data_IF_020195537159
#
_entry.id   IF_020195537159
#
_cell.length_a   1.000
_cell.length_b   1.000
_cell.length_c   1.000
_cell.angle_alpha   90.00
_cell.angle_beta   90.00
_cell.angle_gamma   90.00
#
_symmetry.space_group_name_H-M   'P 1'
#
loop_
_entity.id
_entity.type
_entity.pdbx_description
1 polymer ?
#
# COMPACT_ATOMS: atom_id res chain seq x y z
N UNK A 1 4.80 32.70 3.44
CA UNK A 1 4.85 31.23 3.11
C UNK A 1 5.05 30.70 4.33
N UNK A 2 4.29 29.60 4.49
CA UNK A 2 4.16 28.98 5.56
C UNK A 2 5.01 28.21 5.97
N UNK A 3 5.58 28.20 7.51
CA UNK A 3 6.79 27.37 7.92
C UNK A 3 6.27 26.28 8.27
N UNK A 4 6.97 25.19 7.96
CA UNK A 4 7.33 23.55 8.45
C UNK A 4 8.54 23.21 9.02
N UNK A 5 8.13 22.61 10.02
CA UNK A 5 9.17 21.62 10.82
C UNK A 5 9.59 21.06 10.20
N UNK A 6 10.75 20.76 9.43
CA UNK A 6 11.43 19.45 8.97
C UNK A 6 11.50 18.13 9.74
N UNK A 7 11.77 18.11 11.22
CA UNK A 7 11.90 17.07 11.84
C UNK A 7 10.41 16.47 12.22
N UNK A 8 9.34 17.26 12.24
CA UNK A 8 8.20 17.03 12.19
C UNK A 8 7.73 16.33 11.08
N UNK A 9 7.65 16.53 10.06
CA UNK A 9 7.67 15.61 8.69
C UNK A 9 8.20 13.70 8.77
N UNK A 10 9.12 13.80 9.44
CA UNK A 10 10.03 12.44 9.96
C UNK A 10 9.19 12.12 11.53
N UNK A 11 8.95 12.67 12.48
CA UNK A 11 8.55 11.84 13.44
C UNK A 11 6.92 12.19 14.03
N UNK A 12 5.97 13.05 13.25
CA UNK A 12 4.60 12.98 13.22
C UNK A 12 3.92 12.48 11.76
N UNK A 13 3.10 11.40 11.87
CA UNK A 13 2.15 10.96 10.98
C UNK A 13 1.00 12.41 10.44
N UNK A 14 0.51 12.83 11.42
CA UNK A 14 -0.08 14.15 10.92
C UNK A 14 0.25 15.18 10.72
N UNK A 15 1.75 15.91 11.48
CA UNK A 15 2.39 16.99 10.87
C UNK A 15 3.04 16.18 9.10
N UNK A 16 3.30 15.16 9.03
CA UNK A 16 3.45 14.89 7.59
C UNK A 16 2.11 14.68 6.13
N UNK A 17 0.96 13.90 7.01
CA UNK A 17 -0.16 14.16 6.43
C UNK A 17 -1.26 15.22 6.46
N UNK A 18 -0.68 16.65 7.10
CA UNK A 18 -1.35 17.92 7.17
C UNK A 18 -0.39 18.50 6.03
N UNK A 19 1.17 18.56 6.33
CA UNK A 19 1.82 19.28 5.11
C UNK A 19 1.27 18.49 3.58
N UNK A 20 1.47 17.24 3.75
CA UNK A 20 0.69 16.36 2.25
C UNK A 20 -0.53 17.40 1.70
N UNK A 21 -1.34 17.14 2.64
CA UNK A 21 -2.71 17.84 1.99
C UNK A 21 -2.72 19.19 1.54
N UNK A 22 -2.21 20.15 2.55
CA UNK A 22 -1.82 21.40 2.29
C UNK A 22 -1.43 21.83 0.69
N UNK A 23 0.25 20.46 0.70
CA UNK A 23 1.28 21.29 -0.36
C UNK A 23 -0.18 20.47 -2.06
N UNK A 24 -1.00 19.43 -1.92
CA UNK A 24 -1.75 19.06 -2.81
C UNK A 24 -3.05 19.58 -3.02
N UNK A 25 -3.27 20.47 -2.38
CA UNK A 25 -4.42 20.97 -2.54
C UNK A 25 -5.73 19.72 -1.51
N UNK A 26 -5.51 18.73 -1.46
CA UNK A 26 -6.08 18.04 -1.19
C UNK A 26 -7.44 18.46 0.35
N UNK A 27 -8.51 18.70 -0.09
CA UNK A 27 -9.78 19.38 0.27
C UNK A 27 -10.92 18.65 0.45
N UNK A 28 -11.84 19.44 0.80
CA UNK A 28 -13.43 18.92 0.69
C UNK A 28 -14.10 18.30 -0.43
N UNK A 29 -13.22 18.95 -1.81
CA UNK A 29 -13.94 18.74 -2.92
C UNK A 29 -13.17 17.76 -3.08
N UNK A 30 -12.17 17.39 -3.15
CA UNK A 30 -11.67 15.92 -3.38
C UNK A 30 -12.52 15.04 -2.58
N UNK A 31 -12.44 15.31 -1.16
CA UNK A 31 -13.20 14.49 0.07
C UNK A 31 -14.49 13.80 -1.02
N UNK A 32 -15.61 14.87 -1.34
CA UNK A 32 -16.81 15.01 -1.83
C UNK A 32 -17.02 13.97 -3.34
N UNK A 33 -15.48 14.28 -4.31
CA UNK A 33 -15.27 13.56 -5.34
C UNK A 33 -15.14 11.80 -4.95
N UNK A 34 -13.95 11.68 -4.07
CA UNK A 34 -14.15 10.47 -3.31
C UNK A 34 -15.41 9.42 -2.99
N UNK A 35 -16.12 10.02 -2.21
CA UNK A 35 -17.25 10.00 -1.12
C UNK A 35 -18.16 9.58 -2.73
N UNK A 36 -18.68 10.54 -3.23
CA UNK A 36 -19.27 10.37 -4.72
C UNK A 36 -18.68 8.62 -5.80
N UNK A 37 -18.06 9.11 -5.70
CA UNK A 37 -17.24 7.63 -6.50
C UNK A 37 -17.04 6.70 -5.91
N UNK A 38 -16.42 6.32 -4.69
CA UNK A 38 -16.78 5.18 -3.74
C UNK A 38 -17.48 3.99 -4.26
N UNK A 39 -18.59 3.86 -4.49
CA UNK A 39 -19.52 2.93 -4.93
C UNK A 39 -18.89 2.36 -6.33
N UNK A 40 -18.71 2.92 -7.26
CA UNK A 40 -18.31 2.94 -8.52
C UNK A 40 -16.78 2.15 -8.32
N UNK A 41 -15.84 2.96 -7.92
CA UNK A 41 -14.44 2.40 -7.70
C UNK A 41 -14.87 0.76 -6.72
N UNK A 42 -15.48 0.74 -5.84
CA UNK A 42 -15.56 -0.55 -5.11
C UNK A 42 -16.15 -1.47 -6.57
N UNK A 43 -16.88 -1.56 -7.11
CA UNK A 43 -17.19 -2.81 -8.24
C UNK A 43 -16.00 -2.80 -9.37
N UNK A 44 -15.05 -1.88 -9.38
CA UNK A 44 -13.90 -2.11 -10.31
C UNK A 44 -12.37 -2.80 -9.71
N UNK A 45 -12.82 -2.86 -8.54
CA UNK A 45 -12.00 -3.92 -7.19
C UNK A 45 -11.64 -5.14 -7.89
N UNK A 46 -11.98 -5.93 -8.22
CA UNK A 46 -12.35 -7.68 -8.32
C UNK A 46 -11.24 -7.55 -9.79
N UNK A 47 -11.30 -6.60 -10.88
CA UNK A 47 -10.87 -6.29 -12.24
C UNK A 47 -9.72 -5.72 -11.90
N UNK A 48 -9.34 -4.67 -11.00
CA UNK A 48 -7.84 -4.16 -10.87
C UNK A 48 -7.37 -5.08 -10.22
N UNK A 49 -7.69 -5.90 -9.37
CA UNK A 49 -7.29 -7.32 -9.09
C UNK A 49 -6.83 -8.07 -9.62
N UNK A 50 -7.29 -8.46 -10.67
CA UNK A 50 -6.76 -9.45 -11.60
C UNK A 50 -6.17 -8.97 -12.62
N UNK A 51 -6.05 -7.67 -12.91
CA UNK A 51 -4.96 -6.96 -13.65
C UNK A 51 -3.53 -6.86 -12.89
N UNK A 52 -3.75 -6.54 -11.66
CA UNK A 52 -2.61 -6.22 -10.99
C UNK A 52 -1.53 -7.12 -10.81
N UNK A 53 -2.14 -8.59 -10.28
CA UNK A 53 -1.55 -9.95 -10.34
C UNK A 53 -1.06 -10.42 -11.39
N UNK A 54 -1.68 -10.36 -12.43
CA UNK A 54 -1.44 -10.43 -13.70
C UNK A 54 -0.30 -10.07 -14.41
N UNK A 55 -0.12 -8.65 -14.21
CA UNK A 55 1.12 -7.53 -14.54
C UNK A 55 2.43 -8.03 -13.28
N UNK A 56 1.94 -8.18 -12.19
CA UNK A 56 3.08 -8.82 -10.86
C UNK A 56 3.73 -10.26 -11.39
N UNK A 57 3.04 -11.07 -12.47
CA UNK A 57 3.59 -12.00 -12.94
C UNK A 57 4.04 -12.39 -14.22
N UNK A 58 4.23 -10.97 -14.50
CA UNK A 58 5.15 -11.11 -15.90
C UNK A 58 6.57 -11.08 -16.06
N UNK A 59 6.76 -10.69 -14.57
CA UNK A 59 8.16 -10.49 -14.19
C UNK A 59 8.73 -11.62 -12.47
N UNK A 60 9.63 -12.07 -13.08
CA UNK A 60 10.13 -13.03 -11.82
C UNK A 60 10.71 -12.11 -10.82
N UNK A 61 11.16 -10.81 -11.08
CA UNK A 61 11.84 -10.24 -9.61
C UNK A 61 10.43 -9.66 -8.90
N UNK A 62 9.46 -9.64 -9.77
CA UNK A 62 8.07 -9.21 -8.90
C UNK A 62 6.79 -10.37 -8.57
N UNK A 63 7.01 -11.66 -9.24
CA UNK A 63 6.50 -12.70 -8.91
C UNK A 63 7.47 -13.33 -7.36
N UNK A 64 8.78 -13.23 -7.37
CA UNK A 64 9.22 -13.83 -6.14
C UNK A 64 8.49 -13.04 -4.98
N UNK A 65 8.43 -11.97 -5.09
CA UNK A 65 7.53 -11.39 -3.54
C UNK A 65 6.46 -12.65 -3.52
N UNK A 66 6.02 -13.55 -3.81
CA UNK A 66 4.47 -14.29 -3.33
C UNK A 66 5.17 -15.44 -3.20
N UNK A 67 6.31 -15.87 -3.48
CA UNK A 67 6.96 -17.72 -3.35
C UNK A 67 7.69 -17.04 -1.71
N UNK A 68 8.81 -16.42 -2.43
CA UNK A 68 10.14 -16.21 -1.66
C UNK A 68 9.84 -15.24 -0.18
N UNK A 69 8.88 -13.94 -1.12
CA UNK A 69 8.64 -12.82 0.22
C UNK A 69 9.82 -12.12 0.18
N UNK A 70 10.66 -12.19 -0.72
CA UNK A 70 12.31 -10.87 -0.67
C UNK A 70 11.98 -10.73 -2.36
N UNK A 71 12.26 -9.57 -2.44
CA UNK A 71 12.25 -9.22 -3.77
C UNK A 71 13.70 -9.07 -4.05
N UNK A 72 14.50 -9.18 -3.25
CA UNK A 72 16.31 -8.81 -3.61
C UNK A 72 16.92 -9.86 -3.20
N UNK A 73 16.14 -11.39 -2.48
CA UNK A 73 16.29 -12.78 -2.57
C UNK A 73 17.44 -12.81 -4.28
N UNK A 74 18.47 -14.12 -4.67
CA UNK A 74 18.33 -14.08 -5.56
C UNK A 74 18.16 -15.91 -6.04
N UNK A 75 17.40 -16.61 -4.54
CA UNK A 75 16.91 -17.96 -4.58
C UNK A 75 15.53 -18.28 -5.96
N UNK A 76 16.38 -19.18 -6.54
CA UNK A 76 15.18 -19.79 -7.37
C UNK A 76 14.25 -20.04 -7.28
N UNK A 77 13.24 -19.67 -8.02
CA UNK A 77 11.64 -19.43 -8.24
C UNK A 77 11.31 -21.40 -8.32
N UNK A 78 10.86 -21.98 -7.17
CA UNK A 78 10.83 -23.91 -7.34
C UNK A 78 9.35 -23.87 -7.77
N UNK A 79 8.22 -22.64 -8.09
CA UNK A 79 7.30 -23.17 -8.77
C UNK A 79 6.82 -21.86 -9.81
N UNK A 80 6.11 -22.26 -10.88
CA UNK A 80 5.18 -21.16 -11.93
C UNK A 80 3.90 -20.83 -11.10
N UNK A 81 4.13 -19.72 -10.21
CA UNK A 81 2.12 -19.20 -10.07
C UNK A 81 1.15 -18.99 -11.21
N UNK A 82 0.09 -19.60 -10.96
CA UNK A 82 -0.72 -19.50 -11.82
C UNK A 82 -1.77 -18.68 -11.32
N UNK A 83 -2.78 -18.26 -11.68
CA UNK A 83 -4.23 -17.43 -11.44
C UNK A 83 -4.73 -18.54 -10.50
N UNK A 84 -4.56 -19.69 -10.60
CA UNK A 84 -5.72 -20.62 -9.32
C UNK A 84 -4.69 -21.32 -8.14
N UNK A 85 -3.36 -20.75 -8.28
CA UNK A 85 -2.64 -20.95 -7.18
C UNK A 85 -2.92 -20.72 -5.86
N UNK A 86 -3.34 -21.61 -4.46
CA UNK A 86 -4.08 -21.20 -3.57
C UNK A 86 -3.00 -20.30 -2.76
N UNK A 87 -1.72 -20.13 -2.43
CA UNK A 87 -0.81 -18.68 -2.51
C UNK A 87 -1.34 -17.55 -2.87
N UNK A 88 -1.92 -17.24 -4.14
CA UNK A 88 -1.54 -16.45 -4.88
C UNK A 88 -3.45 -15.96 -5.20
N UNK A 89 -3.87 -16.70 -4.39
CA UNK A 89 -5.73 -16.90 -4.09
C UNK A 89 -5.86 -15.77 -2.55
N UNK A 90 -4.66 -16.43 -1.41
CA UNK A 90 -4.92 -15.78 -0.36
C UNK A 90 -4.54 -14.16 -0.37
N UNK A 91 -3.47 -13.69 -1.67
CA UNK A 91 -2.73 -12.34 -1.61
C UNK A 91 -4.16 -11.62 -2.59
N UNK A 92 -4.61 -12.20 -3.38
CA UNK A 92 -5.67 -11.65 -4.29
C UNK A 92 -6.79 -11.05 -3.11
N UNK A 93 -7.15 -11.89 -2.27
CA UNK A 93 -8.25 -11.55 -1.12
C UNK A 93 -7.75 -10.81 -0.49
N UNK A 94 -5.97 -10.60 0.12
CA UNK A 94 -5.42 -9.38 0.98
C UNK A 94 -5.54 -8.12 -0.08
N UNK A 95 -5.02 -8.17 -1.48
CA UNK A 95 -5.08 -6.93 -2.27
C UNK A 95 -6.85 -6.23 -2.08
N UNK A 96 -7.98 -7.49 -2.59
CA UNK A 96 -9.20 -6.77 -2.19
C UNK A 96 -9.70 -6.23 -1.07
N UNK A 97 -9.35 -6.63 0.02
CA UNK A 97 -9.25 -6.32 1.26
C UNK A 97 -8.67 -4.36 1.50
N UNK A 98 -7.59 -4.63 0.59
CA UNK A 98 -6.59 -3.20 0.65
C UNK A 98 -7.16 -2.37 0.26
N UNK A 99 -8.08 -2.44 -1.14
CA UNK A 99 -8.36 -1.73 -2.18
C UNK A 99 -10.19 -1.39 -1.70
N UNK A 100 -10.59 -2.26 -1.01
CA UNK A 100 -11.94 -1.81 -0.57
C UNK A 100 -11.61 -0.63 0.86
N UNK A 101 -10.41 -0.89 0.72
CA UNK A 101 -10.42 0.13 2.57
C UNK A 101 -9.46 1.65 1.84
N UNK A 102 -8.77 1.60 0.83
CA UNK A 102 -9.04 2.54 0.13
C UNK A 102 -9.81 3.52 0.22
N UNK A 103 -11.35 2.59 -0.25
CA UNK A 103 -12.68 3.25 -0.26
C UNK A 103 -13.15 4.05 0.36
N UNK A 104 -12.61 3.83 1.62
CA UNK A 104 -13.10 4.00 3.51
C UNK A 104 -12.60 5.49 3.49
N UNK A 105 -13.37 6.37 4.26
CA UNK A 105 -13.67 7.91 4.45
C UNK A 105 -11.97 8.33 4.76
N UNK A 106 -11.35 9.05 3.77
CA UNK A 106 -10.38 9.72 3.85
C UNK A 106 -10.41 11.18 4.79
N UNK A 107 -10.79 11.25 5.06
CA UNK A 107 -11.10 12.71 5.88
C UNK A 107 -10.68 12.57 7.49
N UNK A 108 -10.28 10.61 7.93
CA UNK A 108 -10.21 10.43 9.32
C UNK A 108 -8.27 10.20 9.00
N UNK A 109 -7.51 10.47 10.04
CA UNK A 109 -6.02 9.98 10.63
C UNK A 109 -6.38 8.60 10.56
N UNK A 110 -7.19 7.70 11.17
CA UNK A 110 -6.76 6.26 10.67
C UNK A 110 -7.65 5.53 9.24
N UNK A 111 -7.24 6.04 8.33
CA UNK A 111 -7.19 5.78 7.17
C UNK A 111 -5.98 6.03 6.94
N UNK A 112 -4.86 7.17 6.80
CA UNK A 112 -3.60 7.65 6.54
C UNK A 112 -2.52 6.63 7.80
N UNK A 113 -3.13 6.31 8.81
CA UNK A 113 -2.54 5.56 9.55
C UNK A 113 -2.10 3.55 9.44
N UNK A 114 -3.58 3.39 8.73
CA UNK A 114 -3.49 2.34 7.97
C UNK A 114 -2.92 2.20 6.45
N UNK A 115 -2.74 3.23 6.03
CA UNK A 115 -1.89 2.99 4.46
C UNK A 115 -0.11 2.98 5.13
N UNK A 116 -0.09 4.11 6.30
CA UNK A 116 1.38 4.17 6.87
C UNK A 116 2.03 2.87 7.41
N UNK A 117 0.75 1.83 7.96
CA UNK A 117 0.75 0.90 8.46
C UNK A 117 1.65 -0.51 7.35
N UNK A 118 0.34 -0.26 6.41
CA UNK A 118 1.08 -0.91 5.33
C UNK A 118 1.77 -1.08 4.01
N UNK A 119 2.20 0.35 4.42
CA UNK A 119 4.02 0.31 4.01
C UNK A 119 5.27 -0.14 5.16
N UNK A 120 4.81 0.52 6.20
CA UNK A 120 5.91 -0.69 7.04
C UNK A 120 5.73 -2.44 6.62
N UNK A 121 4.75 -3.04 6.45
CA UNK A 121 4.45 -4.06 5.92
C UNK A 121 5.24 -4.80 4.73
N UNK A 122 5.90 -3.86 3.89
CA UNK A 122 6.42 -4.31 2.64
C UNK A 122 7.66 -4.01 2.77
N UNK A 123 8.50 -3.44 4.07
CA UNK A 123 9.75 -3.76 4.11
C UNK A 123 10.07 -4.71 5.46
N UNK A 124 9.00 -5.70 5.85
CA UNK A 124 8.77 -6.90 6.62
C UNK A 124 8.50 -6.31 8.27
N UNK A 125 8.15 -5.57 8.82
CA UNK A 125 7.54 -5.02 9.71
C UNK A 125 5.98 -5.21 10.08
N UNK A 126 5.47 -5.83 11.38
CA UNK A 126 4.44 -5.76 12.13
C UNK A 126 3.67 -6.89 11.53
N UNK A 127 4.24 -7.75 10.87
CA UNK A 127 3.74 -9.45 10.47
C UNK A 127 4.87 -10.19 10.90
N UNK A 128 4.43 -11.63 11.80
CA UNK A 128 4.70 -13.24 11.81
C UNK A 128 6.07 -13.11 10.46
N UNK A 129 5.35 -13.62 10.01
CA UNK A 129 6.10 -14.02 8.23
C UNK A 129 6.50 -12.59 7.18
N UNK A 130 7.93 -12.14 7.12
CA UNK A 130 8.23 -10.77 6.99
C UNK A 130 7.88 -10.82 5.33
N UNK A 131 7.74 -9.71 4.73
CA UNK A 131 7.37 -9.54 2.98
C UNK A 131 8.53 -7.87 3.14
N UNK A 132 9.36 -8.26 2.03
CA UNK A 132 10.56 -7.11 1.70
C UNK A 132 10.24 -7.13 0.06
N UNK A 133 10.01 -5.83 -0.47
CA UNK A 133 9.26 -5.38 -1.32
C UNK A 133 10.31 -4.26 -1.55
N UNK A 134 11.07 -3.83 -2.41
CA UNK A 134 11.78 -3.10 -2.84
C UNK A 134 11.18 -1.95 -3.69
N UNK A 135 11.40 -0.40 -3.10
CA UNK A 135 10.15 0.51 -3.25
C UNK A 135 9.65 0.69 -4.96
N UNK A 136 10.97 0.26 -6.11
CA UNK A 136 11.11 0.42 -7.39
C UNK A 136 9.84 -0.37 -7.67
N UNK A 137 9.41 -1.64 -7.12
CA UNK A 137 8.60 -2.46 -7.62
C UNK A 137 6.77 -2.02 -7.18
N UNK A 138 7.30 -1.12 -6.00
CA UNK A 138 5.72 -0.73 -4.82
C UNK A 138 5.95 0.43 -5.66
N UNK A 139 6.13 1.06 -6.14
CA UNK A 139 5.93 2.65 -6.90
C UNK A 139 5.26 2.41 -8.55
N UNK A 140 6.15 1.33 -8.96
CA UNK A 140 5.53 0.74 -10.38
C UNK A 140 4.43 0.48 -10.38
N UNK A 141 3.64 -0.60 -9.05
CA UNK A 141 2.28 -1.31 -8.83
C UNK A 141 1.32 0.21 -8.47
N UNK A 142 1.79 0.49 -7.86
CA UNK A 142 0.68 1.90 -7.55
C UNK A 142 0.65 2.71 -8.94
N UNK A 143 1.74 2.99 -9.99
CA UNK A 143 1.43 3.53 -11.05
C UNK A 143 0.67 2.28 -11.83
N UNK A 144 0.22 1.46 -11.96
CA UNK A 144 -0.68 0.44 -12.63
C UNK A 144 -1.40 0.60 -12.04
N UNK A 145 -2.41 0.67 -10.69
CA UNK A 145 -3.50 0.52 -10.38
C UNK A 145 -4.12 1.81 -10.69
N UNK A 146 -3.32 3.20 -10.32
CA UNK A 146 -3.93 4.39 -11.00
C UNK A 146 -4.29 4.49 -12.14
N UNK A 147 -3.46 3.76 -13.21
CA UNK A 147 -3.94 3.61 -14.29
C UNK A 147 -5.12 3.31 -14.86
N UNK A 148 -5.11 1.98 -14.51
CA UNK A 148 -6.23 1.27 -14.50
C UNK A 148 -7.65 1.88 -14.06
N UNK A 149 -7.54 2.79 -12.91
CA UNK A 149 -8.50 3.07 -12.13
C UNK A 149 -8.82 4.20 -12.90
N UNK A 150 -8.11 4.87 -13.35
CA UNK A 150 -8.05 6.18 -14.47
C UNK A 150 -8.77 5.87 -15.47
N UNK A 151 -8.39 5.03 -16.11
CA UNK A 151 -9.15 4.30 -17.74
C UNK A 151 -10.22 4.00 -17.46
N UNK A 152 -10.83 3.30 -16.19
CA UNK A 152 -12.19 2.78 -15.87
C UNK A 152 -13.21 4.29 -15.50
N UNK A 153 -12.75 5.24 -14.70
CA UNK A 153 -13.12 6.07 -14.41
C UNK A 153 -13.45 7.23 -15.44
N UNK A 154 -12.50 7.50 -16.40
CA UNK A 154 -12.65 8.46 -17.94
C UNK A 154 -13.65 7.37 -18.72
N UNK A 155 -14.03 6.25 -19.00
CA UNK A 155 -14.33 5.54 -20.13
C UNK A 155 -15.88 5.28 -19.50
N UNK A 156 -16.38 5.74 -18.58
CA UNK A 156 -17.59 5.95 -17.64
C UNK A 156 -18.39 6.82 -17.79
N UNK A 157 -19.11 6.43 -19.25
CA UNK A 157 -19.66 7.46 -20.37
C UNK A 157 -21.31 8.13 -19.60
N UNK A 158 -22.20 7.31 -18.56
CA UNK A 158 -22.91 8.06 -17.74
C UNK A 158 -22.47 9.04 -16.95
N UNK A 159 -21.53 9.16 -16.39
CA UNK A 159 -20.81 10.40 -15.88
C UNK A 159 -20.50 11.50 -16.58
N UNK A 160 -20.80 12.72 -15.90
CA UNK A 160 -20.57 14.15 -16.81
C UNK A 160 -19.04 14.12 -16.42
N UNK A 161 -18.49 14.47 -17.44
CA UNK A 161 -17.07 14.79 -17.76
C UNK A 161 -16.19 15.47 -16.62
N UNK A 162 -16.96 16.63 -16.21
CA UNK A 162 -16.65 17.19 -14.69
C UNK A 162 -16.48 16.15 -13.24
N UNK A 163 -17.21 15.52 -13.30
CA UNK A 163 -17.08 14.24 -12.00
C UNK A 163 -16.02 13.54 -12.34
N UNK A 164 -16.37 12.97 -13.95
CA UNK A 164 -15.02 11.95 -13.80
C UNK A 164 -13.62 12.91 -13.91
N UNK A 165 -13.14 13.62 -14.62
CA UNK A 165 -12.04 14.43 -13.97
C UNK A 165 -12.25 14.60 -12.12
N UNK A 166 -12.94 15.07 -11.68
CA UNK A 166 -12.59 15.48 -10.56
C UNK A 166 -12.48 14.06 -9.80
N UNK A 167 -12.86 12.66 -9.88
CA UNK A 167 -13.03 12.05 -9.21
C UNK A 167 -11.29 11.34 -9.25
N UNK A 168 -10.66 11.64 -10.52
CA UNK A 168 -9.53 11.33 -11.19
C UNK A 168 -8.00 12.03 -10.30
N UNK A 169 -8.64 13.27 -10.55
CA UNK A 169 -7.74 14.32 -9.59
C UNK A 169 -7.43 13.78 -8.34
N UNK A 170 -8.38 13.61 -7.42
CA UNK A 170 -8.94 13.32 -5.73
C UNK A 170 -8.14 11.66 -5.89
N UNK A 171 -8.81 11.06 -6.35
CA UNK A 171 -7.85 9.32 -6.58
C UNK A 171 -6.42 9.30 -6.55
N UNK A 172 -6.01 10.29 -7.66
CA UNK A 172 -4.70 10.60 -7.87
C UNK A 172 -3.37 11.01 -6.68
N UNK A 173 -4.38 11.98 -6.04
CA UNK A 173 -3.50 12.50 -4.89
C UNK A 173 -3.36 11.76 -3.75
N UNK A 174 -4.72 10.67 -3.67
CA UNK A 174 -4.68 9.51 -2.54
C UNK A 174 -3.48 8.48 -2.72
N UNK A 175 -3.01 8.14 -3.97
CA UNK A 175 -2.01 7.53 -4.51
C UNK A 175 -0.73 8.17 -4.38
N UNK A 176 -0.89 9.27 -4.68
CA UNK A 176 0.71 9.83 -3.98
C UNK A 176 0.96 10.32 -2.94
N UNK A 177 -0.09 10.51 -1.89
CA UNK A 177 -0.08 10.28 -0.73
C UNK A 177 0.18 9.29 0.16
N UNK A 178 -0.29 7.89 -0.71
CA UNK A 178 -0.24 6.84 -0.77
C UNK A 178 1.41 6.40 -0.59
N UNK A 179 1.35 6.68 -1.75
CA UNK A 179 3.20 6.83 -2.38
C UNK A 179 4.47 7.09 -1.68
N UNK A 180 4.23 8.47 -0.95
CA UNK A 180 5.24 9.05 0.12
C UNK A 180 5.15 8.17 1.17
N UNK A 181 4.07 8.40 1.77
CA UNK A 181 3.85 7.17 3.06
C UNK A 181 4.73 5.59 2.65
N UNK A 182 4.43 5.07 1.64
CA UNK A 182 5.26 3.60 1.78
C UNK A 182 6.66 3.87 1.21
N UNK A 183 7.38 5.05 0.42
CA UNK A 183 8.78 5.61 0.45
C UNK A 183 8.89 5.86 1.27
N UNK A 184 8.64 6.60 2.70
CA UNK A 184 8.93 6.93 3.78
C UNK A 184 9.77 5.62 5.01
N UNK A 185 9.52 4.52 4.65
CA UNK A 185 9.50 3.12 4.89
C UNK A 185 10.83 2.41 4.09
N UNK A 186 11.10 3.17 3.05
CA UNK A 186 12.39 2.67 1.78
C UNK A 186 13.29 3.67 2.07
N UNK A 187 13.02 4.32 1.94
CA UNK A 187 14.10 5.55 1.93
C UNK A 187 14.78 6.18 3.27
N UNK A 188 15.82 6.93 2.99
CA UNK A 188 16.93 7.30 4.35
C UNK A 188 16.69 8.59 4.60
N UNK A 189 15.71 8.90 4.16
CA UNK A 189 15.08 11.14 4.63
C UNK A 189 14.97 10.66 6.46
N UNK A 190 15.82 11.62 6.79
CA UNK A 190 14.91 11.74 7.99
C UNK A 190 15.63 10.69 9.14
N UNK A 191 16.51 10.34 9.03
CA UNK A 191 17.29 9.15 9.16
C UNK A 191 18.38 9.95 11.04
N UNK A 192 18.11 11.11 10.54
CA UNK A 192 18.90 12.00 11.43
C UNK A 192 17.60 12.02 12.42
N UNK A 193 16.73 11.90 12.68
CA UNK A 193 15.71 12.42 13.42
C UNK A 193 14.85 11.32 14.25
N UNK A 194 15.17 10.06 13.73
CA UNK A 194 14.24 8.94 14.47
C UNK A 194 15.34 8.09 15.58
N UNK A 195 16.43 8.75 15.85
CA UNK A 195 17.50 8.28 16.39
C UNK A 195 18.14 6.77 16.37
N UNK A 196 19.22 6.32 16.63
CA UNK A 196 19.40 5.02 16.23
C UNK A 196 18.98 3.70 16.63
N UNK A 197 17.84 4.04 17.15
CA UNK A 197 16.83 2.86 17.39
C UNK A 197 16.10 2.29 16.04
N UNK A 198 15.63 3.39 14.84
CA UNK A 198 15.02 2.58 13.95
C UNK A 198 16.29 2.41 12.63
N UNK A 199 17.28 2.83 12.96
CA UNK A 199 18.60 2.38 12.03
C UNK A 199 19.29 1.19 12.47
N UNK A 200 18.90 0.63 13.83
CA UNK A 200 19.28 -0.60 14.36
C UNK A 200 18.43 -1.55 14.34
N UNK A 201 16.92 -0.97 13.68
CA UNK A 201 16.05 -1.97 13.58
C UNK A 201 15.84 -2.39 11.75
N UNK A 202 16.65 -1.58 11.22
CA UNK A 202 17.04 -1.77 9.93
C UNK A 202 18.48 -2.21 9.90
N UNK A 203 19.33 -2.07 10.55
CA UNK A 203 20.62 -2.79 10.40
C UNK A 203 20.93 -4.03 11.07
N UNK A 204 20.03 -4.67 12.52
CA UNK A 204 20.20 -5.86 12.69
C UNK A 204 19.32 -7.00 11.86
N UNK A 205 18.24 -6.40 10.76
CA UNK A 205 17.51 -7.09 9.77
C UNK A 205 17.67 -7.02 8.50
N UNK A 206 19.41 -6.29 8.52
CA UNK A 206 19.99 -6.95 7.08
C UNK A 206 20.98 -7.67 7.37
N UNK A 207 21.43 -8.03 9.01
CA UNK A 207 22.13 -9.43 9.34
C UNK A 207 22.04 -10.26 9.13
N UNK A 208 20.64 -10.73 9.78
CA UNK A 208 19.79 -11.81 10.23
C UNK A 208 19.48 -12.21 8.51
N UNK A 209 20.25 -11.64 7.41
CA UNK A 209 20.16 -13.07 5.97
C UNK A 209 21.44 -13.16 5.94
N UNK A 210 21.70 -13.78 6.79
CA UNK A 210 22.98 -15.05 7.15
C UNK A 210 22.71 -15.63 8.30
N UNK A 211 22.27 -17.33 8.01
CA UNK A 211 22.00 -18.68 8.32
C UNK A 211 21.39 -18.72 9.98
N UNK A 212 20.10 -19.20 9.45
CA UNK A 212 19.51 -20.01 10.71
C UNK A 212 18.35 -20.64 10.03
N UNK A 213 18.74 -22.43 10.46
CA UNK A 213 17.83 -23.17 9.92
C UNK A 213 16.13 -23.37 10.35
N UNK A 214 15.87 -24.03 9.43
CA UNK A 214 14.27 -24.21 10.09
C UNK A 214 13.98 -25.38 10.78
N UNK A 215 12.68 -24.98 11.84
CA UNK A 215 12.31 -26.07 12.26
C UNK A 215 10.31 -25.76 12.26
N UNK A 216 9.98 -26.68 11.55
CA UNK A 216 8.67 -26.86 11.94
C UNK A 216 7.63 -26.70 12.57
N UNK A 217 6.33 -26.34 12.08
CA UNK A 217 4.76 -25.93 12.65
C UNK A 217 4.37 -25.00 13.67
N UNK A 218 3.18 -24.13 13.34
CA UNK A 218 1.87 -24.55 13.25
C UNK A 218 0.99 -23.43 12.23
N UNK A 219 0.19 -24.21 12.22
CA UNK A 219 -1.26 -23.74 11.42
C UNK A 219 -1.56 -22.32 11.82
N UNK A 220 -1.69 -21.04 11.38
CA UNK A 220 -2.02 -20.05 11.35
C UNK A 220 -3.25 -19.27 11.00
N UNK A 221 -3.90 -19.16 12.01
CA UNK A 221 -5.24 -18.25 11.52
C UNK A 221 -4.91 -16.93 11.35
N UNK A 222 -6.03 -16.68 10.58
CA UNK A 222 -6.27 -15.05 10.02
C UNK A 222 -6.31 -14.16 11.14
N UNK A 223 -4.82 -13.16 11.03
CA UNK A 223 -5.19 -12.42 12.07
C UNK A 223 -6.20 -10.81 11.97
N UNK A 224 -7.15 -11.16 11.24
CA UNK A 224 -7.91 -9.72 10.62
C UNK A 224 -9.36 -10.30 12.18
N UNK A 225 -9.73 -11.41 12.50
CA UNK A 225 -10.99 -11.56 12.93
C UNK A 225 -11.19 -10.47 13.90
N UNK A 226 -10.02 -9.60 14.37
CA UNK A 226 -10.42 -8.97 15.45
C UNK A 226 -10.96 -7.42 15.42
N UNK A 227 -10.73 -7.01 14.07
CA UNK A 227 -10.68 -5.29 13.83
C UNK A 227 -12.36 -4.56 13.35
N UNK A 228 -13.59 -5.68 12.70
CA UNK A 228 -14.81 -5.53 12.50
C UNK A 228 -15.63 -5.36 13.94
N UNK A 229 -15.15 -5.63 14.93
CA UNK A 229 -16.61 -5.07 16.29
C UNK A 229 -16.54 -4.14 16.60
N UNK A 230 -16.98 -2.84 16.32
CA UNK A 230 -16.87 -1.28 16.52
C UNK A 230 -17.34 -0.74 16.31
N UNK A 231 -18.52 -0.75 15.29
CA UNK A 231 -19.62 0.16 14.99
C UNK A 231 -20.85 -0.74 15.32
N UNK A 232 -21.91 -0.86 16.43
CA UNK A 232 -23.34 -0.88 16.45
C UNK A 232 -23.75 0.36 17.46
N UNK A 233 -25.01 1.24 16.29
CA UNK A 233 -25.39 2.21 16.89
C UNK A 233 -25.10 3.39 17.62
#
# INVERSE_FOLDING_TARGET
MEHIDRKSLYTSLEARIDYLHKFLDFDDRDLEALAFGSKFVKDLIPAVVHIVYRKLLQFDITARAFEIRDTRSEAPLQSVLDDNSPELQERKNFLNSYLTKICSDQSKMAFWEYLDNVGAMHVGLRRSKPLRVEYIHISATLCVIQHVLTESILSHSVLPMSRRVAMVKALSKVIWIQNDLFAKWCVRDGEEFTGGAAAMARADHLASAGDVPLKESAVSTCPFSGMASGVQS
#
